data_IF_382711730747
#
_entry.id   IF_382711730747
#
_cell.length_a   1.000
_cell.length_b   1.000
_cell.length_c   1.000
_cell.angle_alpha   90.00
_cell.angle_beta   90.00
_cell.angle_gamma   90.00
#
_symmetry.space_group_name_H-M   'P 1'
#
loop_
_entity.id
_entity.type
_entity.pdbx_description
1 polymer ?
#
# COMPACT_ATOMS: atom_id res chain seq x y z
N UNK A 1 -14.40 13.79 2.60
CA UNK A 1 -15.02 13.26 1.31
C UNK A 1 -14.94 11.32 1.20
N UNK A 2 -16.11 11.31 0.82
CA UNK A 2 -16.34 9.68 0.82
C UNK A 2 -15.34 9.14 -0.42
N UNK A 3 -13.94 8.70 -0.56
CA UNK A 3 -12.82 8.03 -1.38
C UNK A 3 -13.34 7.23 -2.04
N UNK A 4 -13.69 6.91 -3.38
CA UNK A 4 -13.61 5.03 -3.58
C UNK A 4 -12.07 4.86 -3.40
N UNK A 5 -11.92 3.89 -2.56
CA UNK A 5 -9.97 2.85 -2.61
C UNK A 5 -9.59 2.52 -4.23
N UNK A 6 -10.85 2.50 -4.94
CA UNK A 6 -10.15 2.24 -6.34
C UNK A 6 -10.01 3.09 -7.15
N UNK A 7 -10.08 4.41 -6.55
CA UNK A 7 -9.77 5.68 -7.56
C UNK A 7 -8.65 6.46 -6.99
N UNK A 8 -8.46 6.14 -5.96
CA UNK A 8 -7.20 6.91 -5.52
C UNK A 8 -5.74 6.56 -5.67
N UNK A 9 -5.52 5.03 -6.73
CA UNK A 9 -4.73 4.40 -7.01
C UNK A 9 -4.12 4.98 -8.31
N UNK A 10 -5.33 5.73 -9.18
CA UNK A 10 -5.42 6.16 -10.38
C UNK A 10 -5.26 7.79 -10.29
N UNK A 11 -4.55 8.10 -9.37
CA UNK A 11 -4.56 9.59 -8.79
C UNK A 11 -3.07 10.19 -9.27
N UNK A 12 -2.59 11.09 -9.81
CA UNK A 12 -1.13 11.24 -9.84
C UNK A 12 -0.45 11.89 -8.97
N UNK A 13 0.97 11.35 -8.68
CA UNK A 13 1.60 11.25 -7.57
C UNK A 13 1.47 11.99 -6.54
N UNK A 14 1.13 13.31 -6.58
CA UNK A 14 1.40 14.38 -5.85
C UNK A 14 -0.13 14.56 -5.17
N UNK A 15 -0.95 14.32 -5.71
CA UNK A 15 -2.58 13.84 -5.20
C UNK A 15 -2.29 12.93 -4.25
N UNK A 16 -2.06 11.81 -4.29
CA UNK A 16 -1.95 10.37 -4.13
C UNK A 16 -1.20 11.03 -2.86
N UNK A 17 -0.17 11.39 -2.73
CA UNK A 17 1.36 11.79 -1.66
C UNK A 17 0.33 12.71 -0.86
N UNK A 18 -0.51 13.24 -1.30
CA UNK A 18 -2.08 14.34 -0.36
C UNK A 18 -2.67 13.79 0.01
N UNK A 19 -3.14 12.99 -0.65
CA UNK A 19 -4.48 11.96 0.04
C UNK A 19 -3.44 10.68 1.32
N UNK A 20 -2.46 10.57 0.72
CA UNK A 20 -1.84 9.55 2.09
C UNK A 20 -1.57 10.69 3.09
N UNK A 21 -0.73 11.75 2.87
CA UNK A 21 -0.82 12.73 4.01
C UNK A 21 -2.26 13.28 5.00
N UNK A 22 -3.24 13.58 4.37
CA UNK A 22 -4.36 13.80 5.21
C UNK A 22 -5.10 12.11 5.43
N UNK A 23 -5.04 11.09 4.82
CA UNK A 23 -5.70 10.05 5.57
C UNK A 23 -4.94 9.46 6.63
N UNK A 24 -3.61 9.67 6.74
CA UNK A 24 -3.00 8.70 7.78
C UNK A 24 -1.41 9.55 8.24
N UNK A 25 -1.53 10.79 8.37
CA UNK A 25 -0.43 12.29 8.30
C UNK A 25 0.61 11.17 7.82
N UNK A 26 0.78 10.88 6.89
CA UNK A 26 2.05 10.58 6.15
C UNK A 26 3.27 11.77 5.72
N UNK A 27 3.83 11.77 5.97
CA UNK A 27 5.42 12.79 5.36
C UNK A 27 5.69 12.46 3.96
N UNK A 28 6.27 13.33 2.98
CA UNK A 28 6.92 12.84 2.03
C UNK A 28 7.63 12.29 1.25
N UNK A 29 8.56 12.23 2.83
CA UNK A 29 10.26 11.32 3.03
C UNK A 29 9.50 9.96 3.03
N UNK A 30 8.28 9.81 3.97
CA UNK A 30 7.87 7.90 4.33
C UNK A 30 7.26 7.74 3.35
N UNK A 31 5.99 8.52 2.67
CA UNK A 31 5.87 8.27 1.36
C UNK A 31 6.64 7.56 0.09
N UNK A 32 7.47 8.62 -0.03
CA UNK A 32 8.76 7.45 -1.11
C UNK A 32 9.31 7.04 -1.23
N UNK A 33 9.61 6.63 0.69
CA UNK A 33 10.32 5.68 0.82
C UNK A 33 9.32 3.94 0.48
N UNK A 34 8.13 4.51 1.45
CA UNK A 34 7.19 2.97 0.81
C UNK A 34 7.43 2.94 -0.95
N UNK A 35 6.76 3.87 -1.92
CA UNK A 35 6.84 3.69 -3.32
C UNK A 35 8.46 2.92 -3.52
N UNK A 36 9.32 3.57 -3.03
CA UNK A 36 10.93 3.02 -3.80
C UNK A 36 10.96 1.34 -3.15
N UNK A 37 10.40 0.94 -1.69
CA UNK A 37 10.73 -0.35 -1.67
C UNK A 37 9.84 -0.83 -2.22
N UNK A 38 8.83 -1.02 -2.29
CA UNK A 38 7.81 -1.69 -2.78
C UNK A 38 7.35 -2.04 -4.59
N UNK A 39 8.49 -0.61 -5.33
CA UNK A 39 8.81 -0.95 -6.35
C UNK A 39 10.18 -1.59 -6.38
N UNK A 40 11.32 -1.67 -5.66
CA UNK A 40 12.55 -2.55 -5.60
C UNK A 40 12.36 -4.16 -5.36
N UNK A 41 10.57 -4.48 -4.62
CA UNK A 41 10.54 -5.60 -3.78
C UNK A 41 9.80 -5.89 -4.96
N UNK A 42 9.04 -5.99 -6.19
CA UNK A 42 8.57 -6.50 -7.35
C UNK A 42 7.23 -6.21 -7.74
N UNK A 43 6.73 -4.60 -7.08
CA UNK A 43 5.38 -4.59 -7.63
C UNK A 43 6.21 -3.19 -8.43
N UNK A 44 6.44 -3.66 -9.52
CA UNK A 44 6.73 -2.51 -11.23
C UNK A 44 5.67 -2.11 -11.83
N UNK A 45 4.60 -2.87 -11.72
CA UNK A 45 2.75 -1.74 -12.17
C UNK A 45 2.71 -0.64 -10.93
N UNK A 46 2.51 0.39 -11.85
CA UNK A 46 2.17 1.49 -10.65
C UNK A 46 0.56 1.58 -10.11
N UNK A 47 0.21 0.77 -10.63
CA UNK A 47 -1.79 0.76 -10.13
C UNK A 47 -1.53 -0.57 -9.00
N UNK A 48 -0.64 -1.82 -9.02
CA UNK A 48 -0.67 -2.34 -8.43
C UNK A 48 0.15 -1.68 -6.87
N UNK A 49 1.48 -1.21 -7.24
CA UNK A 49 2.50 -0.47 -5.87
C UNK A 49 1.58 0.17 -5.29
N UNK A 50 0.69 1.06 -5.72
CA UNK A 50 0.13 2.47 -5.13
C UNK A 50 -1.39 1.67 -4.27
N UNK A 51 -2.17 0.22 -5.27
CA UNK A 51 -2.67 -0.73 -4.15
C UNK A 51 -2.01 -1.18 -2.94
N UNK A 52 -0.68 -2.03 -2.96
CA UNK A 52 0.01 -2.26 -2.22
C UNK A 52 0.54 -1.16 -0.77
N UNK A 53 0.54 -0.34 -1.09
CA UNK A 53 0.70 1.48 -0.29
C UNK A 53 -0.62 1.39 0.63
N UNK A 54 -1.33 1.65 -0.18
CA UNK A 54 -2.86 2.17 0.56
C UNK A 54 -3.08 1.25 1.46
N UNK A 55 -3.03 -0.02 1.23
CA UNK A 55 -3.02 -1.65 1.84
C UNK A 55 -2.28 -1.14 3.21
N UNK A 56 -0.95 -1.68 2.99
CA UNK A 56 -0.02 -1.37 4.02
C UNK A 56 -0.17 -0.12 4.94
N UNK A 57 -0.64 1.09 4.56
CA UNK A 57 -0.97 2.28 5.43
C UNK A 57 -2.45 1.99 5.76
N UNK A 58 -3.69 1.25 5.42
CA UNK A 58 -4.71 0.39 6.38
C UNK A 58 -3.94 -0.28 7.32
N UNK A 59 -3.38 -1.35 7.32
CA UNK A 59 -3.04 -2.03 8.06
C UNK A 59 -2.60 -2.10 9.08
N UNK A 60 -1.17 -0.84 8.85
CA UNK A 60 -0.53 -0.14 10.11
C UNK A 60 -1.74 0.85 10.76
N UNK A 61 -2.47 1.21 10.52
CA UNK A 61 -3.68 1.99 10.88
C UNK A 61 -4.38 1.62 12.01
N UNK A 62 -4.78 -0.16 11.49
CA UNK A 62 -5.71 -0.93 12.10
C UNK A 62 -4.56 -1.51 12.91
N UNK A 63 -3.73 -1.89 13.56
CA UNK A 63 -2.64 -2.48 13.58
C UNK A 63 -1.95 -1.58 15.16
N UNK A 64 -1.18 -0.13 15.17
CA UNK A 64 -1.08 0.93 15.32
C UNK A 64 -2.22 1.62 16.31
N UNK A 65 -2.09 1.83 17.65
CA UNK A 65 -2.66 2.74 17.99
C UNK A 65 -2.52 4.08 17.89
N UNK A 66 -3.29 5.04 17.28
CA UNK A 66 -2.76 6.32 16.42
C UNK A 66 -1.81 7.05 17.50
N UNK A 67 -1.00 7.98 17.24
CA UNK A 67 -0.36 9.07 18.07
C UNK A 67 -1.31 10.01 18.47
N UNK A 68 -1.35 10.78 19.67
CA UNK A 68 -1.94 11.70 20.00
C UNK A 68 -2.47 12.76 19.18
N UNK A 69 -1.53 12.78 17.85
CA UNK A 69 -2.40 13.31 16.88
C UNK A 69 -2.94 13.07 15.67
N UNK A 70 -3.22 11.39 16.01
CA UNK A 70 -3.80 10.80 14.39
C UNK A 70 -2.81 10.02 13.42
N UNK A 71 -1.50 10.13 13.75
CA UNK A 71 -0.35 9.90 12.42
C UNK A 71 0.26 8.83 12.84
N UNK A 72 0.15 7.72 11.87
CA UNK A 72 1.29 7.01 11.75
C UNK A 72 2.53 7.34 12.06
N UNK A 73 3.28 6.52 13.16
CA UNK A 73 5.02 7.31 13.36
C UNK A 73 5.26 6.13 12.93
N UNK A 74 6.54 5.87 12.15
CA UNK A 74 7.63 5.13 11.74
C UNK A 74 8.65 5.46 12.81
N UNK A 75 8.99 4.52 13.55
CA UNK A 75 10.60 4.97 14.56
C UNK A 75 11.31 4.26 13.61
N UNK A 76 12.90 5.12 13.98
CA UNK A 76 14.14 5.18 13.72
C UNK A 76 13.73 3.01 13.30
N UNK A 77 14.43 2.62 12.10
CA UNK A 77 14.40 1.66 11.20
C UNK A 77 12.96 0.87 11.13
N UNK A 78 12.14 0.98 11.91
CA UNK A 78 10.91 0.32 11.85
C UNK A 78 9.74 0.47 10.10
N UNK A 79 10.15 1.07 9.59
CA UNK A 79 9.16 1.13 8.60
C UNK A 79 9.86 0.03 7.31
N UNK A 80 10.97 -0.03 7.30
CA UNK A 80 11.08 -1.55 5.99
C UNK A 80 10.93 -2.67 6.72
N UNK A 81 11.07 -3.01 8.32
CA UNK A 81 10.74 -4.28 8.81
C UNK A 81 8.72 -4.40 8.71
N UNK A 82 8.37 -3.34 9.16
CA UNK A 82 6.70 -3.57 8.64
C UNK A 82 6.13 -3.79 7.70
N UNK A 83 7.08 -2.88 6.23
CA UNK A 83 6.73 -3.21 5.10
C UNK A 83 7.19 -4.69 4.42
N UNK A 84 8.16 -5.50 5.12
CA UNK A 84 8.86 -7.24 4.91
C UNK A 84 7.77 -7.83 5.49
N UNK A 85 6.83 -7.44 7.40
CA UNK A 85 6.26 -8.30 7.57
C UNK A 85 4.74 -7.88 6.78
N UNK A 86 4.12 -7.29 6.34
CA UNK A 86 2.97 -6.47 5.59
C UNK A 86 3.38 -7.41 4.17
N UNK A 87 4.05 -7.94 3.68
CA UNK A 87 4.13 -8.70 2.44
C UNK A 87 4.85 -10.08 2.88
N UNK A 88 4.94 -10.21 3.77
CA UNK A 88 5.38 -11.89 4.04
C UNK A 88 3.44 -12.23 4.52
N UNK A 89 2.64 -11.11 5.21
CA UNK A 89 1.39 -12.27 5.38
C UNK A 89 0.34 -11.62 3.96
N UNK A 90 0.91 -10.88 3.24
CA UNK A 90 -0.64 -10.64 2.15
C UNK A 90 0.34 -10.99 1.00
N UNK A 91 1.52 -10.87 0.42
CA UNK A 91 2.36 -11.37 -0.79
C UNK A 91 1.66 -11.93 -1.55
N UNK A 92 1.14 -12.88 -0.94
CA UNK A 92 0.65 -14.74 -1.41
C UNK A 92 -0.57 -14.33 -2.18
N UNK A 93 -1.90 -13.45 -2.00
CA UNK A 93 -2.70 -13.35 -2.70
C UNK A 93 -2.51 -12.96 -4.04
N UNK A 94 -1.47 -11.93 -4.55
CA UNK A 94 -1.56 -11.25 -5.90
C UNK A 94 -1.45 -12.40 -6.61
N UNK A 95 -1.00 -13.25 -6.93
CA UNK A 95 -0.57 -14.14 -7.67
C UNK A 95 -1.62 -14.79 -8.49
N UNK A 96 -2.67 -15.09 -7.06
CA UNK A 96 -3.93 -16.29 -8.03
C UNK A 96 -5.01 -15.74 -8.61
N UNK A 97 -4.63 -14.55 -8.77
CA UNK A 97 -5.97 -13.61 -9.48
C UNK A 97 -5.54 -14.34 -11.26
N UNK A 98 -4.17 -14.33 -11.54
CA UNK A 98 -3.86 -14.39 -12.95
C UNK A 98 -4.32 -15.82 -13.55
N UNK A 99 -4.28 -16.63 -12.63
CA UNK A 99 -4.06 -18.13 -13.15
C UNK A 99 -5.83 -19.35 -13.18
N UNK A 100 -6.97 -18.28 -12.76
CA UNK A 100 -7.92 -18.53 -12.57
C UNK A 100 -9.34 -18.43 -13.93
N UNK A 101 -8.60 -18.28 -14.99
CA UNK A 101 -9.63 -18.12 -16.29
C UNK A 101 -8.64 -18.62 -17.63
N UNK A 102 -8.72 -19.89 -17.29
CA UNK A 102 -8.20 -20.38 -18.57
C UNK A 102 -8.57 -21.99 -18.69
N UNK A 103 -9.73 -22.69 -18.11
CA UNK A 103 -10.11 -23.85 -18.34
C UNK A 103 -12.21 -24.20 -17.81
N UNK A 104 -12.64 -24.27 -18.94
CA UNK A 104 -13.54 -25.29 -19.25
C UNK A 104 -14.58 -25.09 -20.12
N UNK A 105 -13.96 -25.29 -21.63
CA UNK A 105 -15.67 -25.25 -22.68
C UNK A 105 -14.59 -26.13 -23.90
N UNK A 106 -14.91 -27.34 -23.39
CA UNK A 106 -15.39 -28.77 -24.50
C UNK A 106 -15.63 -29.21 -24.29
N UNK A 107 -17.43 -29.83 -24.56
CA UNK A 107 -17.94 -31.06 -24.88
C UNK A 107 -17.74 -31.29 -25.97
#
# INVERSE_FOLDING_TARGET
MNVNRLQVVHYPDIVLAQYCHDQFGLNKGVYNTIDEWLFSHGEQDVILRRTQMVRFLEDCKNRAGYSAAGQLTFGRGTLTEKLALFQQRYGHDSQKATEGSGSHASL
#
